data_IF_990002145248
#
_entry.id   IF_990002145248
#
_cell.length_a   1.000
_cell.length_b   1.000
_cell.length_c   1.000
_cell.angle_alpha   90.00
_cell.angle_beta   90.00
_cell.angle_gamma   90.00
#
_symmetry.space_group_name_H-M   'P 1'
#
loop_
_entity.id
_entity.type
_entity.pdbx_description
1 polymer ?
#
# COMPACT_ATOMS: atom_id res chain seq x y z
N UNK A 1 -7.05 31.57 65.25
CA UNK A 1 -8.18 31.86 64.44
C UNK A 1 -8.07 31.34 63.19
N UNK A 2 -8.83 30.41 62.71
CA UNK A 2 -8.31 30.56 61.06
C UNK A 2 -9.51 30.57 60.41
N UNK A 3 -9.87 31.56 59.65
CA UNK A 3 -11.05 31.55 58.98
C UNK A 3 -10.98 31.10 57.38
N UNK A 4 -11.58 30.31 57.18
CA UNK A 4 -11.86 29.08 55.87
C UNK A 4 -12.62 30.31 54.67
N UNK A 5 -11.94 30.33 53.72
CA UNK A 5 -13.25 31.03 52.65
C UNK A 5 -13.27 29.97 51.66
N UNK A 6 -14.61 30.04 51.29
CA UNK A 6 -15.61 29.10 50.77
C UNK A 6 -15.79 29.71 49.46
N UNK A 7 -15.04 28.88 48.12
CA UNK A 7 -15.38 29.49 46.63
C UNK A 7 -16.46 28.31 45.93
N UNK A 8 -17.56 29.26 46.10
CA UNK A 8 -18.54 28.66 45.17
C UNK A 8 -17.92 28.67 43.76
N UNK A 9 -18.09 27.46 42.97
CA UNK A 9 -18.35 27.53 41.57
C UNK A 9 -19.54 27.02 41.30
N UNK A 10 -19.74 28.34 40.42
CA UNK A 10 -20.89 28.55 39.62
C UNK A 10 -20.64 27.56 38.52
N UNK A 11 -21.57 26.59 38.29
CA UNK A 11 -21.93 26.09 36.89
C UNK A 11 -22.63 27.04 36.51
N UNK A 12 -21.88 27.70 34.87
CA UNK A 12 -23.18 28.17 33.45
C UNK A 12 -23.33 27.20 32.58
N UNK A 13 -24.40 27.28 32.80
CA UNK A 13 -25.18 26.51 31.60
C UNK A 13 -24.91 26.79 30.18
N UNK A 14 -24.45 26.07 29.97
CA UNK A 14 -24.44 26.35 27.86
C UNK A 14 -25.65 26.48 27.73
N UNK A 15 -26.04 27.68 26.92
CA UNK A 15 -27.48 27.38 26.10
C UNK A 15 -27.27 27.00 25.02
N UNK A 16 -28.58 26.19 24.73
CA UNK A 16 -28.94 25.41 23.70
C UNK A 16 -28.67 26.20 22.17
N UNK A 17 -28.66 27.36 21.66
CA UNK A 17 -28.99 27.92 20.73
C UNK A 17 -27.68 28.26 20.03
N UNK A 18 -26.65 28.12 20.56
CA UNK A 18 -25.33 28.58 19.51
C UNK A 18 -24.73 27.38 18.89
N UNK A 19 -25.14 27.42 17.37
CA UNK A 19 -23.98 26.81 16.53
C UNK A 19 -22.88 26.39 17.10
N UNK A 20 -21.86 25.42 16.63
CA UNK A 20 -21.26 24.78 16.85
C UNK A 20 -20.25 25.82 16.21
N UNK A 21 -18.89 26.13 16.75
CA UNK A 21 -18.16 26.82 16.50
C UNK A 21 -17.10 26.39 15.77
N UNK A 22 -17.34 26.20 14.18
CA UNK A 22 -16.09 25.61 13.00
C UNK A 22 -15.27 26.93 13.33
N UNK A 23 -14.21 26.88 13.83
CA UNK A 23 -12.86 27.46 13.15
C UNK A 23 -12.65 27.07 11.63
N UNK A 24 -12.39 27.85 11.23
CA UNK A 24 -11.63 27.24 9.60
C UNK A 24 -10.60 26.28 10.13
N UNK A 25 -10.14 25.50 9.78
CA UNK A 25 -9.02 24.41 9.72
C UNK A 25 -8.04 25.43 8.75
N UNK A 26 -6.76 25.63 9.79
CA UNK A 26 -5.81 26.15 8.86
C UNK A 26 -5.40 25.47 7.83
N UNK A 27 -5.11 26.26 6.80
CA UNK A 27 -4.89 25.41 5.51
C UNK A 27 -3.14 25.40 5.46
N UNK A 28 -2.63 25.84 6.49
CA UNK A 28 -1.32 25.51 6.39
C UNK A 28 -0.98 24.14 6.58
N UNK A 29 -0.21 23.09 5.56
CA UNK A 29 0.12 22.55 6.00
C UNK A 29 1.27 22.53 7.08
N UNK A 30 1.47 21.98 8.34
CA UNK A 30 1.96 21.50 8.80
C UNK A 30 3.05 20.57 7.97
N UNK A 31 4.54 21.33 7.54
CA UNK A 31 5.18 20.37 7.20
C UNK A 31 5.67 19.65 7.72
N UNK A 32 5.04 18.71 8.24
CA UNK A 32 5.16 17.23 8.79
C UNK A 32 7.16 16.81 9.05
N UNK A 33 7.81 17.32 9.70
CA UNK A 33 8.59 16.50 9.71
C UNK A 33 9.13 14.86 9.40
N UNK A 34 8.74 14.44 8.75
CA UNK A 34 8.73 13.12 8.42
C UNK A 34 9.80 12.52 8.01
N UNK A 35 9.97 11.81 9.43
CA UNK A 35 11.73 11.35 9.22
C UNK A 35 12.32 10.45 8.60
N UNK A 36 13.53 10.36 8.33
CA UNK A 36 13.87 9.69 6.86
C UNK A 36 13.72 7.94 7.36
N UNK A 37 13.37 7.43 6.68
CA UNK A 37 13.42 5.53 7.04
C UNK A 37 14.26 4.96 6.25
N UNK A 38 15.16 4.15 6.87
CA UNK A 38 15.77 2.68 6.20
C UNK A 38 15.67 1.64 6.86
N UNK A 39 15.49 0.26 6.18
CA UNK A 39 14.83 -1.04 6.51
C UNK A 39 16.19 -1.66 6.69
N UNK A 40 15.95 -2.31 7.69
CA UNK A 40 17.27 -3.16 8.00
C UNK A 40 16.84 -4.81 7.05
N UNK A 41 17.80 -4.82 6.71
CA UNK A 41 17.86 -5.94 5.31
C UNK A 41 19.50 -6.40 5.51
N UNK A 42 19.09 -7.88 5.45
CA UNK A 42 20.77 -8.78 5.57
C UNK A 42 21.77 -8.18 3.76
N UNK A 43 22.55 -7.31 4.08
CA UNK A 43 23.44 -6.64 2.82
C UNK A 43 24.42 -8.21 2.25
N UNK A 44 24.00 -8.29 0.80
CA UNK A 44 25.23 -9.28 0.42
C UNK A 44 25.35 -8.89 -0.86
N UNK A 45 27.22 -9.39 -1.06
CA UNK A 45 27.61 -8.69 -2.34
C UNK A 45 27.62 -10.33 -3.43
N UNK A 46 26.86 -9.37 -4.83
CA UNK A 46 27.04 -10.38 -5.64
C UNK A 46 28.42 -11.08 -5.89
N UNK A 47 28.16 -13.00 -5.92
CA UNK A 47 29.17 -13.90 -6.25
C UNK A 47 29.68 -13.92 -7.48
N UNK A 48 29.18 -13.37 -8.01
CA UNK A 48 29.84 -13.14 -9.78
C UNK A 48 28.99 -12.08 -10.63
N UNK A 49 29.92 -11.54 -11.93
CA UNK A 49 29.35 -10.38 -12.30
C UNK A 49 27.61 -9.88 -12.81
N UNK A 50 27.52 -11.35 -12.63
CA UNK A 50 25.70 -11.12 -13.59
C UNK A 50 24.61 -11.72 -12.92
N UNK A 51 25.17 -11.92 -11.36
CA UNK A 51 24.35 -11.84 -10.22
C UNK A 51 23.63 -10.97 -9.45
N UNK A 52 23.68 -9.59 -10.23
CA UNK A 52 23.08 -8.29 -9.37
C UNK A 52 21.79 -8.69 -9.56
N UNK A 53 20.98 -8.90 -10.27
CA UNK A 53 18.99 -9.13 -9.93
C UNK A 53 18.48 -10.67 -8.75
N UNK A 54 19.47 -11.65 -9.20
CA UNK A 54 19.65 -12.68 -7.88
C UNK A 54 20.10 -12.46 -6.18
N UNK A 55 20.97 -11.54 -6.21
CA UNK A 55 21.31 -10.38 -4.88
C UNK A 55 20.67 -9.23 -4.41
N UNK A 56 20.09 -8.56 -5.47
CA UNK A 56 19.25 -7.63 -5.28
C UNK A 56 17.84 -8.10 -4.79
N UNK A 57 17.76 -9.09 -4.90
CA UNK A 57 16.64 -9.76 -4.90
C UNK A 57 16.62 -10.78 -3.06
N UNK A 58 17.78 -11.50 -3.17
CA UNK A 58 17.98 -11.78 -1.71
C UNK A 58 18.18 -10.66 -0.56
N UNK A 59 18.63 -9.47 -0.88
CA UNK A 59 18.83 -8.35 -0.30
C UNK A 59 17.12 -7.64 -0.08
N UNK A 60 16.13 -7.95 -0.83
CA UNK A 60 14.94 -7.06 -0.97
C UNK A 60 14.05 -8.54 0.05
N UNK A 61 13.90 -9.76 0.32
CA UNK A 61 13.23 -10.23 0.74
C UNK A 61 13.80 -10.90 2.47
N UNK A 62 15.29 -10.26 2.55
CA UNK A 62 15.71 -10.11 4.01
C UNK A 62 15.36 -9.51 5.19
N UNK A 63 14.35 -8.49 4.12
CA UNK A 63 13.56 -7.34 5.44
C UNK A 63 12.25 -8.25 6.16
N UNK A 64 12.09 -9.52 5.33
CA UNK A 64 10.57 -10.41 5.55
C UNK A 64 10.51 -11.28 5.93
N UNK A 65 11.69 -12.17 5.35
CA UNK A 65 11.95 -13.64 5.73
C UNK A 65 13.57 -14.06 5.64
N UNK A 66 14.32 -15.31 5.91
CA UNK A 66 15.54 -15.48 5.34
C UNK A 66 15.17 -16.12 4.22
N UNK A 67 16.14 -15.12 3.48
CA UNK A 67 16.12 -15.54 1.83
C UNK A 67 16.56 -16.86 1.39
N UNK A 68 16.31 -17.37 0.53
CA UNK A 68 16.68 -18.21 -0.42
C UNK A 68 18.54 -17.34 -1.17
N UNK A 69 19.37 -18.57 -1.18
CA UNK A 69 21.03 -17.83 -1.03
C UNK A 69 21.15 -17.66 -2.95
N UNK A 70 21.74 -16.91 -3.26
CA UNK A 70 22.17 -16.42 -4.91
C UNK A 70 21.85 -17.22 -5.67
N UNK A 71 22.52 -18.22 -5.45
CA UNK A 71 22.24 -19.81 -6.74
C UNK A 71 20.98 -19.61 -6.58
N UNK A 72 19.97 -20.20 -5.50
CA UNK A 72 18.91 -20.76 -5.90
C UNK A 72 17.94 -19.66 -6.24
N UNK A 73 18.16 -18.18 -6.12
CA UNK A 73 17.65 -17.12 -6.33
C UNK A 73 18.02 -16.93 -8.29
N UNK A 74 19.05 -17.44 -8.38
CA UNK A 74 19.80 -17.27 -9.47
C UNK A 74 19.11 -18.08 -10.67
N UNK A 75 18.19 -19.79 -10.31
CA UNK A 75 17.58 -20.69 -10.49
C UNK A 75 16.34 -20.05 -10.63
N UNK A 76 15.76 -19.82 -10.23
CA UNK A 76 14.22 -19.29 -10.03
C UNK A 76 14.11 -18.27 -10.46
N UNK A 77 14.77 -17.01 -10.66
CA UNK A 77 14.92 -15.62 -11.95
C UNK A 77 15.30 -16.43 -13.62
N UNK A 78 15.82 -17.90 -13.74
CA UNK A 78 16.22 -18.42 -14.49
C UNK A 78 17.37 -17.09 -15.18
N UNK A 79 17.98 -16.48 -14.19
CA UNK A 79 19.38 -15.60 -14.80
C UNK A 79 20.59 -16.62 -15.31
N UNK A 80 20.91 -15.84 -16.43
CA UNK A 80 21.89 -16.47 -17.51
C UNK A 80 23.45 -16.00 -17.11
N UNK A 81 24.24 -16.33 -17.63
CA UNK A 81 25.11 -15.15 -18.32
C UNK A 81 25.66 -13.73 -18.39
N UNK A 82 24.21 -13.56 -19.65
CA UNK A 82 24.11 -12.32 -19.49
C UNK A 82 22.81 -11.20 -18.44
N UNK A 83 22.80 -11.65 -17.40
CA UNK A 83 22.17 -11.47 -15.90
C UNK A 83 21.06 -12.16 -16.60
N UNK A 84 19.89 -11.07 -15.15
CA UNK A 84 18.46 -11.36 -15.26
C UNK A 84 17.61 -10.52 -16.40
N UNK A 85 16.72 -10.60 -17.31
CA UNK A 85 16.19 -10.00 -18.32
C UNK A 85 15.33 -9.07 -17.94
N UNK A 86 14.53 -9.08 -17.14
CA UNK A 86 13.29 -8.49 -16.63
C UNK A 86 12.81 -8.44 -15.40
N UNK A 87 12.54 -6.83 -14.95
CA UNK A 87 12.42 -6.80 -13.90
C UNK A 87 11.27 -7.53 -13.03
N UNK A 88 10.11 -8.27 -14.08
CA UNK A 88 8.83 -9.06 -13.78
C UNK A 88 9.11 -10.57 -13.18
N UNK A 89 10.28 -11.03 -13.85
CA UNK A 89 10.93 -12.35 -12.84
C UNK A 89 11.37 -12.15 -11.34
N UNK A 90 11.81 -10.90 -10.95
CA UNK A 90 12.11 -10.42 -9.67
C UNK A 90 10.88 -10.26 -9.12
N UNK A 91 9.54 -9.81 -9.87
CA UNK A 91 8.31 -9.36 -8.36
C UNK A 91 7.79 -11.03 -8.45
N UNK A 92 7.91 -11.67 -9.97
CA UNK A 92 6.96 -13.26 -9.45
C UNK A 92 7.80 -13.88 -8.31
N UNK A 93 9.65 -14.09 -8.53
CA UNK A 93 10.34 -14.74 -7.35
C UNK A 93 9.82 -14.05 -5.75
N UNK A 94 9.58 -12.83 -5.72
CA UNK A 94 9.68 -12.04 -4.54
C UNK A 94 7.72 -12.70 -4.44
N UNK A 95 7.28 -12.45 -4.58
CA UNK A 95 5.66 -12.78 -4.74
C UNK A 95 5.64 -14.61 -4.18
N UNK A 96 6.51 -15.18 -4.52
CA UNK A 96 6.58 -16.91 -4.75
C UNK A 96 7.40 -17.20 -3.34
N UNK A 97 8.40 -16.32 -3.26
CA UNK A 97 9.19 -16.72 -1.97
C UNK A 97 8.10 -16.29 -0.81
N UNK A 98 7.44 -15.15 -0.72
CA UNK A 98 6.72 -14.37 0.52
C UNK A 98 5.40 -15.36 0.62
N UNK A 99 5.01 -16.19 -0.17
CA UNK A 99 3.93 -16.80 -0.55
C UNK A 99 2.42 -16.07 -0.58
N UNK A 100 2.66 -14.76 -0.60
CA UNK A 100 1.80 -13.76 -1.62
C UNK A 100 2.12 -13.05 -2.33
N UNK A 101 1.04 -12.40 -2.80
CA UNK A 101 1.30 -11.07 -4.41
C UNK A 101 1.47 -10.07 -3.79
N UNK A 102 2.46 -9.64 -2.21
CA UNK A 102 2.86 -8.39 -1.87
C UNK A 102 3.30 -7.47 -3.51
N UNK A 103 3.84 -7.93 -4.64
CA UNK A 103 4.82 -7.11 -4.90
C UNK A 103 4.07 -7.15 -6.87
N UNK A 104 3.91 -5.80 -7.64
CA UNK A 104 3.95 -5.68 -8.78
C UNK A 104 4.88 -5.26 -9.62
N UNK A 105 5.04 -5.16 -10.96
CA UNK A 105 6.19 -4.71 -11.44
C UNK A 105 5.46 -3.62 -12.51
N UNK A 106 6.43 -2.53 -11.89
CA UNK A 106 6.19 -1.16 -12.80
C UNK A 106 6.71 -0.81 -13.85
N UNK A 107 6.64 -0.87 -14.99
CA UNK A 107 7.77 -0.65 -15.95
C UNK A 107 7.66 1.42 -16.48
N UNK A 108 8.93 1.76 -16.66
CA UNK A 108 8.85 2.70 -16.27
C UNK A 108 9.68 3.46 -18.37
N UNK A 109 8.48 3.44 -19.45
CA UNK A 109 9.20 2.96 -21.30
C UNK A 109 9.74 4.47 -21.26
N UNK A 110 9.32 5.52 -20.72
CA UNK A 110 10.01 6.99 -21.14
C UNK A 110 11.03 7.25 -20.80
N UNK A 111 12.20 7.62 -21.48
CA UNK A 111 13.20 8.24 -21.26
C UNK A 111 13.14 9.34 -22.26
N UNK A 112 13.31 10.71 -21.19
CA UNK A 112 13.35 10.38 -19.93
C UNK A 112 12.23 10.70 -19.67
N UNK A 113 11.81 10.42 -18.13
CA UNK A 113 10.82 10.15 -17.53
C UNK A 113 9.52 10.89 -17.46
N UNK A 114 8.11 10.81 -17.67
CA UNK A 114 6.82 11.56 -17.62
C UNK A 114 6.94 12.10 -15.74
N UNK A 115 6.26 13.31 -15.71
CA UNK A 115 6.16 13.13 -14.23
C UNK A 115 5.54 12.19 -13.83
N UNK A 116 4.66 12.20 -14.36
CA UNK A 116 3.07 10.70 -13.70
C UNK A 116 4.24 9.42 -13.76
N UNK A 117 5.42 9.00 -14.01
CA UNK A 117 6.13 8.34 -13.85
C UNK A 117 7.38 8.36 -12.77
N UNK A 118 7.67 9.09 -11.92
CA UNK A 118 8.08 9.67 -11.28
C UNK A 118 7.48 10.03 -9.82
N UNK A 119 5.91 10.82 -10.27
CA UNK A 119 5.32 11.04 -8.90
C UNK A 119 4.80 9.40 -8.37
N UNK A 120 4.82 8.54 -9.38
CA UNK A 120 4.41 7.42 -8.95
C UNK A 120 5.36 6.24 -8.47
N UNK A 121 6.60 6.79 -9.28
CA UNK A 121 8.02 5.89 -8.27
C UNK A 121 8.30 6.27 -7.06
N UNK A 122 7.80 8.04 -6.66
CA UNK A 122 8.28 8.54 -5.47
C UNK A 122 6.93 7.76 -4.20
N UNK A 123 6.09 7.78 -4.52
CA UNK A 123 4.54 7.44 -4.14
C UNK A 123 5.02 5.91 -3.42
N UNK A 124 5.57 4.94 -4.86
CA UNK A 124 5.68 3.27 -4.42
C UNK A 124 7.28 3.23 -3.41
N UNK A 125 8.23 3.96 -3.77
CA UNK A 125 9.25 4.34 -2.72
C UNK A 125 8.50 3.92 -1.52
N UNK A 126 8.21 5.40 -0.77
CA UNK A 126 7.98 6.01 0.30
C UNK A 126 6.84 4.75 0.73
N UNK A 127 5.75 4.11 -0.04
CA UNK A 127 4.94 3.37 0.50
C UNK A 127 5.53 2.10 0.55
N UNK A 128 6.60 1.62 0.24
CA UNK A 128 7.16 0.39 0.31
C UNK A 128 8.08 0.06 1.52
N UNK A 129 8.78 0.92 1.39
CA UNK A 129 9.50 1.11 2.62
C UNK A 129 9.02 1.56 4.16
N UNK A 130 7.59 2.33 3.96
CA UNK A 130 6.86 2.69 5.04
C UNK A 130 6.25 1.23 6.01
N UNK A 131 6.17 0.18 4.95
CA UNK A 131 4.92 -0.80 5.07
C UNK A 131 6.10 -2.10 5.46
N UNK A 132 7.74 -1.71 5.22
CA UNK A 132 8.48 -2.78 5.23
C UNK A 132 9.25 -3.55 3.97
N UNK A 133 8.60 -3.15 3.07
CA UNK A 133 9.13 -3.83 1.48
C UNK A 133 9.89 -2.61 0.55
N UNK A 134 11.37 -3.47 0.63
CA UNK A 134 12.28 -2.91 -0.18
C UNK A 134 11.68 -2.91 -1.62
N UNK A 135 12.72 -1.80 -2.32
CA UNK A 135 12.03 -2.28 -4.31
C UNK A 135 13.38 -2.38 -4.63
N UNK A 136 13.46 -3.68 -5.11
CA UNK A 136 14.26 -3.91 -6.90
C UNK A 136 14.08 -2.76 -7.86
N UNK A 137 14.89 -2.20 -8.20
CA UNK A 137 14.97 -1.75 -9.32
C UNK A 137 15.80 -1.96 -10.43
N UNK A 138 14.99 -2.24 -11.85
CA UNK A 138 16.31 -2.68 -12.75
C UNK A 138 16.99 -1.27 -13.36
N UNK A 139 17.96 -0.94 -13.73
CA UNK A 139 18.21 0.44 -14.44
C UNK A 139 19.37 0.35 -15.11
N UNK A 140 19.45 1.71 -16.26
CA UNK A 140 20.67 1.79 -17.53
C UNK A 140 21.35 2.68 -16.53
N UNK A 141 22.89 2.80 -16.26
CA UNK A 141 23.82 3.79 -15.76
C UNK A 141 24.32 4.08 -16.73
N UNK A 142 24.70 5.31 -17.57
CA UNK A 142 25.49 5.60 -18.61
C UNK A 142 26.86 6.61 -17.97
N UNK A 143 27.65 6.82 -18.64
CA UNK A 143 28.80 7.29 -18.03
C UNK A 143 28.93 8.91 -17.64
N UNK A 144 27.57 9.42 -17.95
CA UNK A 144 27.88 10.72 -17.56
C UNK A 144 26.39 11.02 -16.42
N UNK A 145 26.02 9.20 -15.66
CA UNK A 145 24.83 9.45 -15.04
C UNK A 145 24.87 8.15 -13.90
N UNK A 146 26.01 8.15 -13.43
CA UNK A 146 26.59 6.90 -12.31
C UNK A 146 26.15 7.53 -10.97
N UNK A 147 26.13 6.10 -10.47
CA UNK A 147 25.98 6.09 -8.79
C UNK A 147 27.03 6.38 -8.69
N UNK A 148 27.47 6.49 -7.25
CA UNK A 148 28.76 6.35 -6.26
C UNK A 148 29.63 4.99 -7.27
N UNK A 149 30.90 5.11 -7.71
CA UNK A 149 32.28 4.24 -7.19
C UNK A 149 31.99 3.69 -8.67
N UNK A 150 30.87 3.62 -9.48
CA UNK A 150 30.57 2.89 -10.96
C UNK A 150 31.70 3.08 -11.91
N UNK A 151 31.98 2.41 -12.72
CA UNK A 151 33.19 2.14 -13.82
C UNK A 151 32.11 3.12 -14.67
N UNK A 152 33.81 3.80 -15.58
CA UNK A 152 33.19 4.52 -16.76
C UNK A 152 33.01 4.14 -17.70
N UNK A 153 31.71 3.53 -18.10
CA UNK A 153 31.07 2.63 -19.08
C UNK A 153 29.37 2.72 -18.59
N UNK A 154 28.67 2.35 -19.31
CA UNK A 154 27.24 1.81 -19.45
C UNK A 154 27.22 0.94 -18.80
N UNK A 155 26.33 1.12 -17.24
CA UNK A 155 25.99 -0.15 -16.82
C UNK A 155 24.49 -0.49 -16.75
N UNK A 156 24.23 -1.87 -16.53
CA UNK A 156 23.06 -2.88 -17.12
C UNK A 156 23.35 -3.05 -15.32
N UNK A 157 22.17 -2.83 -14.49
CA UNK A 157 22.31 -3.21 -13.17
C UNK A 157 21.02 -3.81 -12.90
N UNK A 158 20.77 -4.23 -11.54
CA UNK A 158 20.36 -4.15 -10.28
C UNK A 158 20.42 -3.81 -8.70
N UNK A 159 19.72 -3.10 -8.20
CA UNK A 159 20.05 -2.56 -6.95
C UNK A 159 19.17 -2.37 -6.11
N UNK A 160 19.00 -2.63 -5.09
CA UNK A 160 17.83 -2.22 -3.75
C UNK A 160 17.31 -1.05 -3.04
N UNK A 161 16.41 -0.67 -3.15
CA UNK A 161 15.80 0.89 -2.47
C UNK A 161 15.44 0.38 -1.23
N UNK A 162 15.93 0.66 -0.29
CA UNK A 162 15.68 0.20 1.21
C UNK A 162 15.21 0.96 1.89
N UNK A 163 15.63 2.52 1.44
CA UNK A 163 14.76 3.91 2.22
C UNK A 163 14.98 4.76 1.43
N UNK A 164 14.46 5.91 2.16
CA UNK A 164 14.19 7.41 2.15
C UNK A 164 13.97 8.32 2.95
N UNK A 165 14.36 9.97 2.04
CA UNK A 165 14.78 11.11 3.19
C UNK A 165 13.71 12.15 2.46
N UNK A 166 12.43 12.36 2.90
CA UNK A 166 11.59 13.51 2.11
C UNK A 166 12.13 14.83 2.24
N UNK A 167 12.81 14.98 3.43
CA UNK A 167 13.01 16.48 2.82
C UNK A 167 14.58 16.82 2.49
N UNK A 168 15.04 15.98 2.15
CA UNK A 168 16.34 15.93 1.00
C UNK A 168 15.88 15.32 -0.52
N UNK A 169 14.39 14.91 -0.39
CA UNK A 169 14.50 14.00 -1.95
C UNK A 169 15.32 13.27 -2.23
N UNK A 170 16.08 11.98 -1.14
CA UNK A 170 16.78 11.01 -1.47
C UNK A 170 16.44 9.76 -1.26
N UNK A 171 16.94 8.81 -1.93
CA UNK A 171 16.18 7.08 -1.49
C UNK A 171 17.87 6.64 -0.90
N UNK A 172 17.91 5.79 -0.47
CA UNK A 172 18.84 4.92 0.43
C UNK A 172 18.82 3.32 -1.05
N UNK A 173 19.68 3.16 -1.18
CA UNK A 173 20.69 1.81 -1.46
C UNK A 173 21.44 1.14 -1.00
N UNK A 174 20.80 -0.79 -1.32
CA UNK A 174 21.49 -0.95 -1.25
C UNK A 174 21.72 -2.02 -2.43
N UNK A 175 23.62 -1.88 -2.55
CA UNK A 175 23.54 -2.40 -3.89
C UNK A 175 24.84 -3.30 -4.19
N UNK A 176 24.07 -4.24 -4.74
CA UNK A 176 24.92 -5.82 -4.35
C UNK A 176 26.64 -5.71 -5.35
N UNK A 177 26.61 -4.80 -6.58
CA UNK A 177 27.91 -5.08 -6.57
C UNK A 177 29.26 -4.61 -5.84
N UNK A 178 28.96 -3.82 -5.17
CA UNK A 178 29.99 -3.07 -4.34
C UNK A 178 30.90 -2.59 -4.87
N UNK A 179 30.80 -1.77 -6.32
CA UNK A 179 31.80 -0.70 -7.17
C UNK A 179 32.35 0.32 -6.46
N UNK A 180 33.95 0.13 -5.89
CA UNK A 180 34.51 0.62 -5.18
C UNK A 180 34.74 0.88 -3.65
N UNK A 181 33.84 -0.26 -3.28
CA UNK A 181 33.30 -0.04 -1.65
C UNK A 181 31.96 0.28 -1.24
N UNK A 182 31.22 0.93 -2.11
CA UNK A 182 30.23 1.44 -2.38
C UNK A 182 28.94 0.56 -2.00
N UNK A 183 28.79 -0.18 -0.73
CA UNK A 183 27.98 -1.02 -0.47
C UNK A 183 26.27 -0.24 -0.79
N UNK A 184 26.39 0.66 0.10
CA UNK A 184 25.13 1.46 0.52
C UNK A 184 25.27 2.89 0.47
N UNK A 185 24.63 3.72 0.00
CA UNK A 185 24.79 4.88 -0.36
C UNK A 185 23.13 5.86 -0.60
N UNK A 186 23.04 7.10 -0.44
CA UNK A 186 22.01 7.80 -0.47
C UNK A 186 22.27 8.25 -1.91
N UNK A 187 21.30 8.21 -2.70
CA UNK A 187 21.05 8.69 -4.17
C UNK A 187 20.10 9.66 -4.03
N UNK A 188 19.77 10.96 -5.01
CA UNK A 188 18.90 11.73 -5.28
C UNK A 188 17.87 10.95 -5.73
N UNK A 189 16.46 11.24 -5.43
CA UNK A 189 15.31 10.78 -6.52
C UNK A 189 15.47 11.14 -8.01
N UNK A 190 15.92 12.17 -8.16
CA UNK A 190 15.89 12.67 -9.68
C UNK A 190 16.69 11.44 -10.77
N UNK A 191 17.95 11.49 -9.60
CA UNK A 191 19.30 10.55 -10.34
C UNK A 191 18.36 8.67 -10.64
N UNK A 192 17.68 8.31 -9.24
CA UNK A 192 17.31 7.02 -9.17
C UNK A 192 15.99 7.05 -10.18
N UNK A 193 15.26 8.04 -10.24
CA UNK A 193 14.19 8.14 -11.95
C UNK A 193 14.64 8.12 -13.15
N UNK A 194 15.70 8.41 -13.53
CA UNK A 194 16.69 8.89 -14.58
C UNK A 194 17.48 7.64 -15.08
N UNK A 195 17.65 7.02 -13.83
CA UNK A 195 18.60 5.85 -14.00
C UNK A 195 17.21 4.33 -14.31
N UNK A 196 16.60 4.18 -14.06
CA UNK A 196 15.16 3.15 -14.26
C UNK A 196 14.99 2.76 -15.74
N UNK A 197 14.28 4.38 -16.58
CA UNK A 197 14.32 3.84 -18.22
C UNK A 197 15.31 3.08 -19.04
N UNK A 198 14.78 2.62 -19.60
CA UNK A 198 13.34 2.65 -20.44
C UNK A 198 13.35 0.68 -19.74
N UNK A 199 13.72 0.42 -17.97
CA UNK A 199 13.81 -0.45 -17.82
C UNK A 199 12.13 -0.71 -16.64
N UNK A 200 12.26 -0.98 -15.37
CA UNK A 200 11.00 -0.93 -14.52
C UNK A 200 12.17 -1.44 -12.83
N UNK A 201 10.79 -1.62 -12.00
CA UNK A 201 10.62 -1.42 -10.48
C UNK A 201 10.02 -2.30 -10.34
N UNK A 202 10.12 -2.89 -8.84
CA UNK A 202 9.47 -4.18 -8.26
C UNK A 202 8.38 -2.93 -7.07
N UNK A 203 7.55 -2.66 -7.01
CA UNK A 203 6.80 -1.59 -5.84
C UNK A 203 5.19 -2.93 -4.93
N UNK A 204 5.52 -2.46 -4.18
CA UNK A 204 4.10 -3.29 -3.03
C UNK A 204 2.96 -3.01 -3.80
N UNK A 205 2.64 -4.02 -3.73
CA UNK A 205 0.53 -3.69 -3.65
C UNK A 205 -0.09 -2.83 -3.14
N UNK A 206 -1.05 -2.00 -3.41
CA UNK A 206 -1.87 -1.50 -2.23
C UNK A 206 -2.53 -2.42 -1.53
N UNK A 207 -2.43 -3.45 -1.52
CA UNK A 207 -2.86 -4.90 -0.57
C UNK A 207 -1.80 -5.14 1.07
N UNK A 208 -0.59 -4.59 1.40
CA UNK A 208 -0.32 -4.20 2.13
C UNK A 208 -0.55 -3.53 3.15
N UNK A 209 -1.60 -2.77 2.80
CA UNK A 209 -1.72 -1.67 4.05
C UNK A 209 -2.38 -1.72 4.98
N UNK A 210 -3.34 -2.96 5.39
CA UNK A 210 -3.74 -3.36 6.63
C UNK A 210 -3.81 -4.87 6.36
N UNK A 211 -3.77 -5.51 7.72
CA UNK A 211 -3.91 -6.82 7.89
C UNK A 211 -5.65 -7.52 7.92
N UNK A 212 -6.20 -7.95 7.34
CA UNK A 212 -7.17 -8.46 6.83
C UNK A 212 -7.27 -9.75 7.21
N UNK A 213 -8.22 -10.35 7.89
CA UNK A 213 -7.87 -11.48 8.59
C UNK A 213 -9.15 -12.30 9.02
N UNK A 214 -9.48 -13.88 9.70
CA UNK A 214 -9.99 -14.16 9.67
C UNK A 214 -11.43 -14.68 8.67
N UNK A 215 -12.68 -14.10 8.53
CA UNK A 215 -13.72 -14.58 7.59
C UNK A 215 -13.42 -13.60 6.75
N UNK A 216 -13.23 -12.26 7.19
CA UNK A 216 -13.09 -11.02 6.54
C UNK A 216 -12.06 -11.06 5.27
N UNK A 217 -11.06 -11.80 5.66
CA UNK A 217 -10.02 -12.18 5.11
C UNK A 217 -10.28 -13.18 3.93
N UNK A 218 -11.10 -14.10 4.33
CA UNK A 218 -11.93 -15.57 3.54
C UNK A 218 -12.52 -14.96 2.13
N UNK A 219 -12.97 -13.85 2.58
CA UNK A 219 -14.15 -13.20 1.97
C UNK A 219 -13.56 -12.40 0.55
N UNK A 220 -12.75 -11.68 1.53
CA UNK A 220 -11.72 -10.79 0.62
C UNK A 220 -11.01 -11.63 -0.75
N UNK A 221 -10.40 -12.53 -0.23
CA UNK A 221 -10.12 -13.60 -1.05
C UNK A 221 -10.40 -14.25 -2.11
N UNK A 222 -11.83 -14.70 -1.66
CA UNK A 222 -12.81 -15.11 -2.57
C UNK A 222 -13.03 -14.48 -3.70
N UNK A 223 -13.28 -13.11 -3.20
CA UNK A 223 -13.87 -11.99 -4.18
C UNK A 223 -12.62 -11.52 -5.21
N UNK A 224 -11.39 -12.07 -5.03
CA UNK A 224 -10.02 -11.65 -5.86
C UNK A 224 -8.79 -10.51 -4.76
N UNK A 225 -9.33 -10.67 -4.07
CA UNK A 225 -7.90 -9.74 -3.12
C UNK A 225 -7.89 -8.18 -3.44
N UNK A 226 -6.85 -7.98 -3.65
CA UNK A 226 -6.46 -6.82 -4.71
C UNK A 226 -6.76 -6.22 -5.41
N UNK A 227 -7.14 -7.27 -6.39
CA UNK A 227 -7.96 -7.16 -8.24
C UNK A 227 -8.97 -7.65 -7.87
N UNK A 228 -9.71 -7.55 -6.46
CA UNK A 228 -11.68 -7.21 -6.94
C UNK A 228 -11.95 -5.80 -7.01
N UNK A 229 -13.31 -5.90 -6.90
CA UNK A 229 -13.38 -4.71 -7.11
C UNK A 229 -13.86 -3.69 -5.74
N UNK A 230 -13.27 -4.24 -4.39
CA UNK A 230 -12.88 -3.61 -3.89
C UNK A 230 -11.10 -2.74 -3.33
N UNK A 231 -10.66 -3.20 -4.22
CA UNK A 231 -9.71 -2.62 -4.25
C UNK A 231 -8.48 -2.75 -2.90
N UNK A 232 -7.27 -2.01 -2.70
CA UNK A 232 -6.77 -2.64 -1.51
C UNK A 232 -7.47 -2.22 -0.08
N UNK A 233 -7.15 -2.81 0.92
CA UNK A 233 -7.63 -2.58 2.60
C UNK A 233 -7.24 -1.27 2.96
N UNK A 234 -8.25 -0.80 3.46
CA UNK A 234 -7.24 1.36 4.16
C UNK A 234 -7.50 0.80 5.99
N UNK A 235 -8.17 -0.12 6.44
CA UNK A 235 -8.20 -0.59 7.78
C UNK A 235 -8.20 -2.05 7.99
N UNK A 236 -7.80 -2.22 8.96
CA UNK A 236 -7.23 -3.51 9.80
C UNK A 236 -8.86 -3.79 10.35
N UNK A 237 -8.94 -4.89 10.60
CA UNK A 237 -10.11 -5.23 10.78
C UNK A 237 -10.42 -4.71 12.25
N UNK A 238 -12.15 -4.08 12.36
CA UNK A 238 -12.63 -3.91 13.30
C UNK A 238 -13.53 -4.59 13.91
N UNK A 239 -13.80 -4.05 15.90
CA UNK A 239 -14.83 -4.81 15.93
C UNK A 239 -16.46 -3.17 15.36
N UNK A 240 -17.87 -3.70 15.35
CA UNK A 240 -19.02 -2.78 15.06
C UNK A 240 -19.04 -2.63 16.80
N UNK A 241 -19.79 -1.02 16.42
CA UNK A 241 -20.01 -0.46 17.60
C UNK A 241 -21.08 -1.10 18.79
N UNK A 242 -21.63 -1.62 18.35
CA UNK A 242 -22.73 -2.98 19.02
C UNK A 242 -21.83 -4.10 19.51
N UNK A 243 -20.89 -4.24 19.26
CA UNK A 243 -19.79 -5.56 19.84
C UNK A 243 -20.07 -7.07 19.40
N UNK A 244 -21.32 -6.93 18.08
CA UNK A 244 -21.71 -8.12 17.61
C UNK A 244 -20.95 -8.46 16.32
N UNK A 245 -20.27 -7.66 15.25
CA UNK A 245 -19.91 -8.14 13.93
C UNK A 245 -18.45 -7.52 14.16
N UNK A 246 -18.12 -7.52 12.90
CA UNK A 246 -16.36 -7.17 12.57
C UNK A 246 -16.61 -6.19 10.76
N UNK A 247 -15.45 -5.44 10.79
CA UNK A 247 -15.78 -5.31 9.46
C UNK A 247 -13.72 -4.49 9.21
N UNK A 248 -13.92 -4.99 7.53
CA UNK A 248 -12.94 -3.69 7.13
C UNK A 248 -13.15 -3.07 6.24
N UNK A 249 -12.30 -1.84 5.96
CA UNK A 249 -12.84 -1.06 4.86
C UNK A 249 -11.65 -1.20 3.99
N UNK A 250 -12.22 -1.01 2.40
CA UNK A 250 -11.18 -1.32 1.45
C UNK A 250 -11.55 0.16 0.68
N UNK A 251 -10.90 0.63 -0.24
CA UNK A 251 -10.73 1.76 -1.41
C UNK A 251 -12.11 1.82 -1.85
N UNK A 252 -13.02 1.04 -2.36
CA UNK A 252 -14.24 1.25 -3.35
C UNK A 252 -15.30 0.48 -2.43
N UNK A 253 -14.76 -0.33 -1.33
CA UNK A 253 -15.98 -1.25 -0.57
C UNK A 253 -15.68 -1.23 1.03
N UNK A 254 -16.51 -2.13 1.88
CA UNK A 254 -16.12 -2.58 3.07
C UNK A 254 -16.34 -3.94 3.43
N UNK A 255 -16.60 -5.08 3.89
CA UNK A 255 -16.77 -6.30 4.19
C UNK A 255 -16.98 -6.29 6.01
N UNK A 256 -18.74 -6.58 5.73
CA UNK A 256 -18.93 -6.48 7.38
C UNK A 256 -18.88 -8.15 7.36
N UNK A 257 -18.74 -8.65 9.01
CA UNK A 257 -18.99 -10.04 9.15
C UNK A 257 -19.74 -10.18 10.58
N UNK A 258 -20.64 -11.26 10.58
CA UNK A 258 -21.16 -11.89 11.82
C UNK A 258 -20.76 -12.75 12.21
N UNK A 259 -21.03 -13.65 13.07
CA UNK A 259 -21.37 -15.22 13.30
C UNK A 259 -22.09 -15.49 12.86
N UNK A 260 -23.08 -15.05 12.99
CA UNK A 260 -24.92 -15.48 12.55
C UNK A 260 -25.25 -15.58 10.82
N UNK A 261 -24.05 -14.09 10.19
CA UNK A 261 -24.89 -13.91 8.73
C UNK A 261 -24.17 -14.27 7.75
N UNK A 262 -22.37 -14.74 8.65
CA UNK A 262 -20.91 -14.72 7.49
C UNK A 262 -20.94 -13.49 7.08
N UNK A 263 -19.49 -13.34 6.17
CA UNK A 263 -19.51 -11.76 5.28
C UNK A 263 -19.71 -11.82 4.40
N UNK A 264 -19.73 -9.95 4.28
CA UNK A 264 -20.92 -10.21 2.64
C UNK A 264 -20.05 -8.62 2.60
N UNK A 265 -19.96 -8.57 1.61
CA UNK A 265 -19.20 -7.39 0.89
C UNK A 265 -20.26 -5.97 0.64
N UNK A 266 -20.33 -4.86 0.76
CA UNK A 266 -20.93 -3.32 0.35
C UNK A 266 -19.91 -2.52 -0.45
N UNK A 267 -20.60 -2.04 -1.39
CA UNK A 267 -19.64 -1.53 -2.18
C UNK A 267 -20.35 -0.32 -3.02
N UNK A 268 -19.57 1.03 -3.89
CA UNK A 268 -20.12 2.35 -4.43
C UNK A 268 -21.68 2.41 -3.95
N UNK A 269 -22.59 2.96 -5.19
CA UNK A 269 -24.15 3.97 -4.09
C UNK A 269 -24.60 3.36 -3.12
N UNK A 270 -24.77 1.57 -3.38
CA UNK A 270 -25.54 1.39 -1.92
C UNK A 270 -24.87 1.51 -0.72
N UNK A 271 -23.52 1.41 -0.95
CA UNK A 271 -22.35 1.27 0.90
C UNK A 271 -23.11 2.87 0.72
N UNK A 272 -23.11 3.55 -0.09
CA UNK A 272 -22.78 5.04 0.56
C UNK A 272 -24.42 5.52 0.68
N UNK A 273 -25.32 4.82 0.14
CA UNK A 273 -26.90 4.95 0.96
C UNK A 273 -27.27 4.58 2.57
N UNK A 274 -26.12 2.89 2.44
CA UNK A 274 -26.17 2.26 3.65
C UNK A 274 -25.96 2.99 5.08
N UNK A 275 -24.46 4.16 4.32
CA UNK A 275 -24.14 5.14 5.29
C UNK A 275 -24.91 5.63 5.89
N UNK A 276 -25.79 7.00 4.99
CA UNK A 276 -26.73 7.77 5.55
C UNK A 276 -28.06 7.08 6.10
N UNK A 277 -28.35 5.33 5.65
CA UNK A 277 -29.22 4.64 6.88
C UNK A 277 -28.54 4.90 8.04
N UNK A 278 -27.72 4.75 8.56
CA UNK A 278 -26.73 4.70 9.62
C UNK A 278 -25.76 3.58 9.83
N UNK A 279 -25.58 2.88 8.54
CA UNK A 279 -25.07 1.20 8.88
C UNK A 279 -25.57 0.08 9.63
N UNK A 280 -25.00 -0.23 10.44
CA UNK A 280 -25.75 -1.60 10.84
C UNK A 280 -26.12 -1.40 12.36
N UNK A 281 -25.71 -0.06 12.48
CA UNK A 281 -26.57 0.44 13.97
C UNK A 281 -27.85 1.14 13.14
N UNK A 282 -28.60 0.85 12.12
CA UNK A 282 -29.40 1.81 11.52
C UNK A 282 -30.53 0.74 11.24
N UNK A 283 -31.36 1.34 10.54
CA UNK A 283 -33.01 0.55 10.26
C UNK A 283 -32.46 -1.07 9.51
N UNK A 284 -32.09 -1.15 8.59
CA UNK A 284 -31.53 -1.90 7.68
C UNK A 284 -30.89 -3.09 8.48
N UNK A 285 -29.93 -2.99 9.72
CA UNK A 285 -28.89 -3.85 10.09
C UNK A 285 -27.55 -4.20 9.29
N UNK A 286 -27.61 -5.09 9.46
CA UNK A 286 -26.04 -5.62 9.00
C UNK A 286 -26.85 -6.51 7.17
N UNK A 287 -25.23 -6.21 6.54
CA UNK A 287 -25.83 -6.71 5.23
C UNK A 287 -25.87 -8.29 5.54
N UNK A 288 -27.03 -9.08 4.27
CA UNK A 288 -27.32 -10.39 4.44
C UNK A 288 -27.37 -11.27 2.91
N UNK A 289 -26.73 -10.05 2.06
CA UNK A 289 -26.29 -10.62 0.79
C UNK A 289 -25.00 -9.82 0.16
N UNK A 290 -24.11 -10.43 -0.36
CA UNK A 290 -23.27 -9.82 -1.54
C UNK A 290 -23.68 -9.05 -2.65
N UNK A 291 -23.36 -7.76 -2.90
CA UNK A 291 -23.83 -7.21 -3.95
C UNK A 291 -24.38 -8.13 -5.33
N UNK A 292 -25.73 -8.08 -5.98
CA UNK A 292 -26.16 -9.18 -6.75
C UNK A 292 -26.57 -8.30 -8.32
N UNK A 293 -26.96 -8.77 -9.18
CA UNK A 293 -27.55 -7.70 -10.32
C UNK A 293 -29.50 -8.09 -9.88
N UNK A 294 -30.01 -7.02 -9.96
CA UNK A 294 -31.28 -6.67 -10.09
C UNK A 294 -32.31 -5.84 -10.81
N UNK A 295 -32.82 -5.98 -12.00
CA UNK A 295 -33.39 -5.78 -12.88
C UNK A 295 -32.27 -4.46 -13.95
N UNK A 296 -32.74 -3.71 -13.72
CA UNK A 296 -31.78 -2.80 -14.39
C UNK A 296 -30.41 -2.10 -13.62
N UNK A 297 -30.87 -2.74 -12.24
CA UNK A 297 -28.97 -2.19 -11.67
C UNK A 297 -28.61 -3.43 -10.39
N UNK A 298 -28.15 -3.15 -9.43
CA UNK A 298 -27.87 -3.88 -8.82
C UNK A 298 -28.45 -3.71 -7.01
N UNK A 299 -28.20 -4.77 -6.32
CA UNK A 299 -28.37 -4.36 -4.96
C UNK A 299 -28.14 -5.49 -3.98
N UNK A 300 -28.43 -4.88 -2.67
CA UNK A 300 -27.73 -5.71 -1.29
C UNK A 300 -28.73 -5.99 -0.37
N UNK A 301 -28.88 -7.35 -0.03
CA UNK A 301 -29.80 -7.46 0.83
C UNK A 301 -29.64 -7.27 2.44
N UNK A 302 -30.06 -6.79 3.61
CA UNK A 302 -30.13 -6.69 4.90
C UNK A 302 -30.58 -7.57 5.63
N UNK A 303 -30.75 -7.30 6.61
CA UNK A 303 -31.23 -7.94 8.12
C UNK A 303 -32.96 -7.54 7.69
N UNK A 304 -33.42 -5.97 7.84
CA UNK A 304 -34.34 -5.44 7.60
C UNK A 304 -34.79 -4.62 6.38
N UNK A 305 -34.47 -5.40 5.48
CA UNK A 305 -34.82 -4.76 4.27
C UNK A 305 -33.59 -4.66 2.61
N UNK A 306 -33.17 -4.02 2.07
CA UNK A 306 -32.66 -3.81 1.00
C UNK A 306 -32.30 -2.19 0.44
N UNK A 307 -31.66 -2.60 -0.09
CA UNK A 307 -30.82 -1.31 -0.92
C UNK A 307 -30.60 -1.60 -2.21
N UNK A 308 -31.13 -1.01 -3.79
CA UNK A 308 -31.39 -0.94 -4.84
C UNK A 308 -30.83 0.06 -5.80
N UNK A 309 -29.78 0.12 -6.50
CA UNK A 309 -29.59 1.19 -7.08
C UNK A 309 -29.62 0.50 -8.30
N UNK A 310 -30.32 1.83 -9.38
CA UNK A 310 -30.69 1.48 -11.07
C UNK A 310 -29.38 2.43 -11.54
N UNK A 311 -29.29 1.90 -12.76
CA UNK A 311 -28.38 2.35 -13.79
C UNK A 311 -28.68 3.13 -14.62
N UNK A 312 -30.44 2.72 -14.83
CA UNK A 312 -30.58 4.12 -15.54
C UNK A 312 -31.02 5.28 -15.26
N UNK A 313 -30.94 5.81 -13.75
CA UNK A 313 -31.46 6.83 -13.64
C UNK A 313 -30.36 7.28 -12.52
N UNK A 314 -29.03 6.52 -11.81
CA UNK A 314 -28.60 6.62 -10.91
C UNK A 314 -29.10 6.73 -9.75
N UNK A 315 -29.64 6.31 -9.13
CA UNK A 315 -30.59 6.70 -7.93
C UNK A 315 -30.49 5.02 -7.06
N UNK A 316 -30.92 5.53 -5.85
CA UNK A 316 -30.79 4.48 -4.17
C UNK A 316 -31.97 4.41 -3.85
N UNK A 317 -32.65 3.49 -3.82
CA UNK A 317 -34.13 3.10 -3.45
C UNK A 317 -33.92 2.09 -1.98
N UNK A 318 -34.27 2.63 -1.20
CA UNK A 318 -34.51 1.37 -0.04
C UNK A 318 -35.73 0.63 -0.08
N UNK A 319 -35.87 -0.62 0.46
CA UNK A 319 -37.69 -1.49 0.11
C UNK A 319 -37.34 -2.35 1.67
N UNK A 320 -38.36 -2.60 2.16
CA UNK A 320 -38.70 -3.93 3.02
C UNK A 320 -37.94 -4.78 3.03
#
# INVERSE_FOLDING_TARGET
MKIACLLLLGCAGASPDEPPNWNPIDPTPEVQNVPWRVLDVQYEVQTTGYWCGPTATEIALSSRIAPPGQAALANQLGTTVNGTDWIGQVTGVLNADLGEPWYVTREMPNDPPTQAERDLLWHDVTRGIDDGFPLVANIVAPPNNHPPGYPNTTIYHYFTVIGYNPASQQVYIADPADFSGNKEYWLSFDQLATLIPPKGYTAVTDCARAAVIGKIAEKYDALGGCGSLLGAPITEERGTPDGIGRYSVFEQGSIYWTPALGAHEVHGHIRDRWAQEGWEAGHLGYPISDEHADGDGRRSDFEHGYIHWSAATDTTTVGP
#
